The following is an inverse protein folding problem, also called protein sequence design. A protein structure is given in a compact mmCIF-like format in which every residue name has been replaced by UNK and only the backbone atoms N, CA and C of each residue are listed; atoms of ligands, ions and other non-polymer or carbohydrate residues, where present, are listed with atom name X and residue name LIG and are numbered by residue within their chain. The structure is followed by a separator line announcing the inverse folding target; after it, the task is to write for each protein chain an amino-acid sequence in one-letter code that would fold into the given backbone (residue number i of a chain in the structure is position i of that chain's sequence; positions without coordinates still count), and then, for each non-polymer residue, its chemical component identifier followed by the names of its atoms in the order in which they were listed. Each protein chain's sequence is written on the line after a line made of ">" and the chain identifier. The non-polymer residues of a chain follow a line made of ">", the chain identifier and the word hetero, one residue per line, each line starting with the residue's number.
data_IF_889881048132
#
_entry.id   IF_889881048132
#
_cell.length_a   1.000
_cell.length_b   1.000
_cell.length_c   1.000
_cell.angle_alpha   90.00
_cell.angle_beta   90.00
_cell.angle_gamma   90.00
#
_symmetry.space_group_name_H-M   'P 1'
#
loop_
_entity.id
_entity.type
_entity.pdbx_description
1 polymer ?
#
# COMPACT_ATOMS: atom_id res chain seq x y z
N UNK A 1 19.26 23.06 20.85
CA UNK A 1 18.54 22.17 20.10
C UNK A 1 17.78 22.22 18.38
N UNK A 2 18.32 22.06 17.21
CA UNK A 2 17.60 22.19 16.37
C UNK A 2 16.59 20.88 15.60
N UNK A 3 15.59 20.74 16.12
CA UNK A 3 14.78 19.89 15.49
C UNK A 3 15.16 20.25 13.94
N UNK A 4 15.23 18.78 13.35
CA UNK A 4 14.67 18.73 11.79
C UNK A 4 13.13 19.46 10.98
N UNK A 5 12.84 20.51 10.56
CA UNK A 5 11.94 20.81 10.61
C UNK A 5 11.29 19.89 9.53
N UNK A 6 10.31 19.36 9.80
CA UNK A 6 9.18 18.11 8.90
C UNK A 6 8.89 19.13 7.74
N UNK A 7 9.35 19.42 6.85
CA UNK A 7 8.68 20.01 5.49
C UNK A 7 7.81 18.96 4.15
N UNK A 8 6.70 19.23 4.43
CA UNK A 8 6.26 18.45 3.54
C UNK A 8 6.23 18.78 1.81
N UNK A 9 5.78 17.57 1.23
CA UNK A 9 6.36 18.26 -0.45
C UNK A 9 5.04 19.07 -1.11
N UNK A 10 5.53 19.90 -2.25
CA UNK A 10 4.19 20.91 -2.30
C UNK A 10 4.18 20.16 -3.54
N UNK A 11 2.93 20.99 -4.24
CA UNK A 11 1.96 20.40 -5.31
C UNK A 11 2.73 20.12 -6.42
N UNK A 12 4.20 20.83 -6.92
CA UNK A 12 4.74 20.36 -8.15
C UNK A 12 5.74 19.41 -7.85
N UNK A 13 6.39 18.97 -6.56
CA UNK A 13 7.02 18.48 -6.22
C UNK A 13 5.97 16.83 -6.27
N UNK A 14 4.86 16.95 -6.10
CA UNK A 14 3.83 15.69 -6.12
C UNK A 14 3.96 15.16 -7.50
N UNK A 15 3.37 16.37 -8.20
CA UNK A 15 3.13 16.37 -9.99
C UNK A 15 4.29 15.98 -10.76
N UNK A 16 5.70 15.80 -10.01
CA UNK A 16 6.86 15.11 -11.01
C UNK A 16 7.03 14.11 -10.51
N UNK A 17 6.95 13.48 -8.84
CA UNK A 17 6.38 12.37 -9.02
C UNK A 17 5.26 11.19 -9.41
N UNK A 18 4.39 11.88 -9.74
CA UNK A 18 3.53 11.65 -10.53
C UNK A 18 3.69 11.19 -12.29
N UNK A 19 4.29 12.16 -13.05
CA UNK A 19 4.70 12.20 -13.86
C UNK A 19 6.42 11.34 -14.29
N UNK A 20 7.18 11.13 -13.34
CA UNK A 20 8.20 10.55 -13.21
C UNK A 20 8.61 9.71 -14.62
N UNK A 21 9.31 9.26 -15.50
CA UNK A 21 9.24 8.87 -16.07
C UNK A 21 10.36 7.52 -16.08
N UNK A 22 9.71 6.58 -15.70
CA UNK A 22 10.99 5.07 -15.31
C UNK A 22 11.13 3.76 -16.37
N UNK A 23 10.44 4.32 -17.57
CA UNK A 23 10.84 3.33 -18.77
C UNK A 23 12.35 2.85 -18.78
N UNK A 24 13.10 3.15 -18.31
CA UNK A 24 14.91 2.96 -18.57
C UNK A 24 15.10 1.76 -17.31
N UNK A 25 14.09 1.74 -16.23
CA UNK A 25 14.19 1.41 -14.75
C UNK A 25 13.23 -0.04 -14.93
N UNK A 26 14.19 -0.77 -13.77
CA UNK A 26 13.22 -2.31 -13.55
C UNK A 26 11.45 -1.59 -12.97
N UNK A 27 10.74 -2.68 -13.44
CA UNK A 27 9.35 -2.50 -13.05
C UNK A 27 9.22 -2.30 -11.42
N UNK A 28 9.84 -2.74 -10.43
CA UNK A 28 9.69 -2.34 -9.22
C UNK A 28 10.26 -1.14 -8.72
N UNK A 29 10.25 -0.29 -9.74
CA UNK A 29 10.56 1.01 -9.49
C UNK A 29 9.10 1.91 -9.46
N UNK A 30 8.60 1.16 -10.64
CA UNK A 30 6.90 1.70 -11.15
C UNK A 30 5.96 1.48 -9.86
N UNK A 31 6.28 0.02 -9.49
CA UNK A 31 5.57 -0.31 -8.51
C UNK A 31 5.74 0.52 -6.88
N UNK A 32 7.25 0.82 -6.52
CA UNK A 32 7.55 1.70 -5.35
C UNK A 32 6.62 3.23 -5.72
N UNK A 33 6.67 3.64 -6.78
CA UNK A 33 6.03 4.79 -7.20
C UNK A 33 4.20 4.77 -6.86
N UNK A 34 3.69 3.88 -7.77
CA UNK A 34 2.51 3.43 -7.14
C UNK A 34 1.73 3.32 -6.09
N UNK A 35 2.66 2.91 -5.16
CA UNK A 35 2.13 1.95 -3.85
C UNK A 35 2.52 3.55 -3.17
N UNK A 36 3.39 4.18 -3.50
CA UNK A 36 3.97 5.68 -2.45
C UNK A 36 2.56 6.69 -2.61
N UNK A 37 2.24 7.19 -4.26
CA UNK A 37 1.03 8.15 -4.82
C UNK A 37 -0.46 7.49 -3.67
N UNK A 38 -0.45 6.09 -3.59
CA UNK A 38 -1.51 5.67 -3.78
C UNK A 38 -1.64 5.93 -1.87
N UNK A 39 -0.42 5.48 -0.77
CA UNK A 39 -0.24 6.03 0.66
C UNK A 39 -0.39 7.29 0.73
N UNK A 40 -0.19 7.84 -0.34
CA UNK A 40 -0.16 9.49 0.25
C UNK A 40 -1.65 10.26 -0.70
N UNK A 41 -2.29 9.69 -1.63
CA UNK A 41 -3.46 9.64 -1.74
C UNK A 41 -4.90 9.59 -0.51
N UNK A 42 -4.40 8.46 0.40
CA UNK A 42 -5.16 8.02 1.28
C UNK A 42 -4.89 8.72 2.77
N UNK A 43 -4.30 10.32 2.32
CA UNK A 43 -3.47 11.00 3.97
C UNK A 43 -2.59 9.75 4.39
N UNK A 44 -1.60 9.22 3.83
CA UNK A 44 -0.45 8.83 3.99
C UNK A 44 -0.91 7.37 5.23
N UNK A 45 -1.88 6.14 4.17
CA UNK A 45 -1.83 5.15 4.63
C UNK A 45 -0.71 4.36 5.33
N UNK A 46 -0.58 3.27 6.30
CA UNK A 46 0.44 2.47 6.57
C UNK A 46 0.79 2.12 5.70
N UNK A 47 2.28 1.59 5.23
CA UNK A 47 2.76 0.30 3.96
C UNK A 47 1.59 -0.79 4.48
N UNK A 48 2.18 -1.15 5.25
CA UNK A 48 1.78 -2.60 5.90
C UNK A 48 0.10 -3.06 5.54
N UNK A 49 -1.00 -2.14 5.83
CA UNK A 49 -2.10 -1.62 5.28
C UNK A 49 -2.39 -1.56 4.18
N UNK A 50 -1.38 -0.87 3.38
CA UNK A 50 -1.57 -0.90 1.61
C UNK A 50 -1.27 -2.10 1.14
N UNK A 51 -0.14 -2.80 1.71
CA UNK A 51 0.41 -3.84 0.80
C UNK A 51 -0.83 -5.35 1.42
N UNK A 52 -1.55 -4.91 2.15
CA UNK A 52 -2.62 -6.06 2.65
C UNK A 52 -3.73 -6.07 2.00
N UNK A 53 -4.33 -4.64 1.43
CA UNK A 53 -5.50 -4.44 0.37
C UNK A 53 -5.65 -5.12 -0.45
N UNK A 54 -7.42 -5.70 -0.11
CA UNK A 54 -7.99 -6.16 -1.36
C UNK A 54 -8.67 -5.80 -2.11
N UNK A 55 -9.59 -6.17 -2.99
CA UNK A 55 -9.81 -6.26 -4.35
C UNK A 55 -11.56 -5.49 -3.94
N UNK A 56 -11.81 -6.53 -2.41
CA UNK A 56 -12.95 -6.61 -1.69
C UNK A 56 -13.29 -5.78 -0.54
N UNK A 57 -12.13 -4.82 -0.09
CA UNK A 57 -12.39 -3.90 0.55
C UNK A 57 -12.37 -2.38 -0.46
N UNK A 58 -13.11 -2.65 -1.64
CA UNK A 58 -13.31 -1.40 -2.73
C UNK A 58 -14.45 -1.81 -3.37
N UNK A 59 -15.83 -0.97 -2.56
CA UNK A 59 -17.41 -1.13 -2.62
C UNK A 59 -17.32 0.33 -3.19
N UNK A 60 -18.41 0.37 -4.35
CA UNK A 60 -19.52 1.80 -4.80
C UNK A 60 -17.86 3.05 -4.41
N UNK A 61 -16.97 2.72 -5.34
CA UNK A 61 -16.06 3.84 -5.26
C UNK A 61 -15.83 4.70 -3.72
N UNK A 62 -15.48 3.23 -2.88
CA UNK A 62 -15.12 3.75 -0.99
C UNK A 62 -14.33 2.57 -1.02
N UNK A 63 -13.59 2.67 -0.14
CA UNK A 63 -12.53 1.97 0.24
C UNK A 63 -12.86 1.74 2.39
N UNK A 64 -13.15 0.68 2.14
CA UNK A 64 -13.41 0.40 3.47
C UNK A 64 -12.61 -0.80 4.22
N UNK A 65 -11.51 -0.17 4.95
CA UNK A 65 -10.75 -0.50 5.87
C UNK A 65 -10.63 -0.61 6.96
N UNK A 66 -10.03 -1.77 8.01
CA UNK A 66 -10.31 -1.80 9.37
C UNK A 66 -8.33 -1.07 9.50
N UNK A 67 -8.38 -0.25 10.14
CA UNK A 67 -7.14 0.37 10.41
C UNK A 67 -6.38 -1.12 11.53
N UNK A 68 -5.30 -1.58 11.09
CA UNK A 68 -4.82 -2.69 11.89
C UNK A 68 -4.11 -2.25 13.46
N UNK A 69 -3.94 -0.96 13.40
CA UNK A 69 -3.71 -0.40 15.08
C UNK A 69 -4.48 -0.16 15.90
N UNK A 70 -5.79 0.02 15.54
CA UNK A 70 -6.63 0.78 16.68
C UNK A 70 -8.25 -0.18 16.22
N UNK A 71 -8.43 -0.79 15.51
CA UNK A 71 -9.24 -2.40 15.47
C UNK A 71 -10.54 -1.11 14.45
N UNK A 72 -11.04 0.05 14.50
CA UNK A 72 -11.54 0.43 14.07
C UNK A 72 -12.12 0.48 12.71
N UNK A 73 -13.37 0.24 11.94
CA UNK A 73 -13.87 0.33 10.63
C UNK A 73 -14.00 2.12 10.02
N UNK A 74 -13.45 2.30 9.30
CA UNK A 74 -13.39 3.62 8.18
C UNK A 74 -13.88 3.10 6.90
N UNK A 75 -14.43 4.47 6.27
CA UNK A 75 -14.65 4.17 4.94
C UNK A 75 -14.20 5.46 4.67
N UNK A 76 -13.31 5.80 3.34
CA UNK A 76 -13.10 6.61 2.69
C UNK A 76 -13.46 6.90 1.17
N UNK A 77 -13.63 8.06 0.82
CA UNK A 77 -13.95 7.75 -0.84
C UNK A 77 -12.97 8.15 -1.87
N UNK A 78 -12.25 6.74 -2.59
CA UNK A 78 -11.94 6.58 -3.28
C UNK A 78 -11.22 7.78 -4.29
N UNK A 79 -9.83 8.54 -4.13
CA UNK A 79 -9.44 9.62 -4.68
C UNK A 79 -9.28 9.22 -6.65
N UNK A 80 -9.73 9.84 -7.36
CA UNK A 80 -9.66 9.70 -8.48
C UNK A 80 -8.14 9.45 -9.07
N UNK A 81 -7.08 9.76 -8.64
CA UNK A 81 -5.66 9.46 -8.94
C UNK A 81 -5.83 8.51 -8.34
N UNK A 82 -6.02 8.02 -7.28
CA UNK A 82 -6.30 6.39 -6.80
C UNK A 82 -6.64 5.37 -7.62
N UNK A 83 -7.63 5.60 -8.16
CA UNK A 83 -8.90 4.58 -9.12
C UNK A 83 -7.85 4.48 -9.95
N UNK A 84 -7.03 5.05 -10.86
CA UNK A 84 -6.17 5.65 -11.83
C UNK A 84 -4.79 4.03 -11.72
N UNK A 85 -4.64 4.18 -10.52
CA UNK A 85 -3.32 3.25 -9.90
C UNK A 85 -4.01 1.89 -9.93
N UNK A 86 -5.11 1.87 -9.23
CA UNK A 86 -5.90 0.52 -8.85
C UNK A 86 -6.46 -0.45 -10.49
N UNK A 87 -6.80 0.54 -11.22
CA UNK A 87 -7.32 0.18 -12.77
C UNK A 87 -5.90 -0.29 -13.33
N UNK A 88 -4.76 -0.21 -13.21
CA UNK A 88 -3.23 -0.55 -13.82
C UNK A 88 -3.17 -1.35 -13.15
N UNK A 89 -3.94 -1.94 -11.98
CA UNK A 89 -3.00 -3.20 -11.20
C UNK A 89 -4.20 -4.31 -11.33
N UNK A 90 -5.34 -3.99 -11.79
CA UNK A 90 -6.28 -4.91 -12.33
C UNK A 90 -6.42 -5.14 -13.82
N UNK A 91 -5.70 -4.51 -14.24
CA UNK A 91 -5.28 -5.21 -15.53
C UNK A 91 -4.23 -6.41 -15.62
N UNK A 92 -3.37 -6.25 -14.68
CA UNK A 92 -2.05 -7.45 -14.70
C UNK A 92 -2.44 -8.48 -13.47
N UNK A 93 -3.43 -8.57 -12.64
CA UNK A 93 -4.45 -9.31 -11.72
C UNK A 93 -4.74 -10.64 -12.35
N UNK A 94 -5.91 -9.73 -13.73
CA UNK A 94 -6.57 -11.19 -14.44
C UNK A 94 -4.88 -12.07 -15.12
N UNK A 95 -3.79 -11.10 -15.44
CA UNK A 95 -3.07 -12.51 -15.78
C UNK A 95 -1.88 -12.86 -15.07
N UNK A 96 -2.03 -12.47 -13.55
CA UNK A 96 -0.98 -13.46 -12.86
C UNK A 96 -1.84 -14.01 -12.35
N UNK A 97 -2.94 -14.47 -12.04
CA UNK A 97 -3.90 -15.38 -10.99
C UNK A 97 -3.99 -15.15 -9.49
N UNK A 98 -3.76 -14.30 -8.93
CA UNK A 98 -3.56 -13.73 -7.79
C UNK A 98 -4.74 -14.30 -6.64
N UNK A 99 -4.31 -15.45 -6.17
CA UNK A 99 -5.10 -16.22 -5.09
C UNK A 99 -5.36 -15.72 -4.15
N UNK A 100 -4.76 -14.47 -3.25
CA UNK A 100 -4.46 -13.77 -2.23
C UNK A 100 -5.59 -12.49 -2.35
N UNK A 101 -6.14 -12.06 -3.93
CA UNK A 101 -6.88 -11.22 -4.28
C UNK A 101 -6.64 -9.88 -3.57
N UNK A 102 -5.06 -9.58 -3.61
CA UNK A 102 -4.53 -8.50 -2.81
C UNK A 102 -4.46 -7.78 -4.42
N UNK A 103 -4.73 -6.22 -3.70
CA UNK A 103 -4.34 -5.16 -4.97
C UNK A 103 -2.84 -5.29 -5.62
N UNK A 104 -2.21 -5.19 -4.65
CA UNK A 104 -0.57 -5.37 -4.91
C UNK A 104 0.21 -6.78 -4.39
N UNK A 105 0.24 -7.34 -5.64
CA UNK A 105 0.62 -8.81 -5.37
C UNK A 105 2.16 -8.77 -4.95
N UNK A 106 2.72 -8.01 -4.31
CA UNK A 106 4.28 -7.93 -3.72
C UNK A 106 4.28 -8.64 -2.49
N UNK A 107 3.15 -9.68 -2.35
CA UNK A 107 3.92 -10.00 -0.34
C UNK A 107 3.49 -11.24 -0.76
N UNK A 108 3.49 -11.76 -1.63
CA UNK A 108 3.10 -13.32 -2.16
C UNK A 108 4.05 -14.40 -1.16
N UNK A 109 5.09 -13.91 -0.51
CA UNK A 109 5.54 -14.94 0.31
C UNK A 109 5.28 -14.80 2.02
N UNK A 110 5.00 -14.02 2.38
CA UNK A 110 5.11 -13.72 3.87
C UNK A 110 3.68 -14.21 4.13
N UNK A 111 2.55 -14.12 3.97
CA UNK A 111 0.84 -14.73 4.18
C UNK A 111 1.11 -16.33 4.11
N UNK A 112 1.94 -16.93 3.89
CA UNK A 112 2.08 -19.03 4.04
C UNK A 112 2.55 -18.72 5.60
N UNK A 113 3.80 -17.56 5.70
CA UNK A 113 4.61 -18.06 7.03
C UNK A 113 3.36 -17.41 8.15
N UNK A 114 1.94 -17.13 7.95
CA UNK A 114 1.26 -16.30 9.32
C UNK A 114 0.24 -17.42 9.17
N UNK A 115 -0.08 -17.91 8.47
CA UNK A 115 -1.20 -18.62 8.54
C UNK A 115 -0.75 -20.05 9.44
N UNK A 116 0.56 -20.48 9.58
CA UNK A 116 0.95 -21.35 10.53
C UNK A 116 0.76 -21.44 11.82
N UNK A 117 1.42 -20.04 12.16
CA UNK A 117 0.62 -19.43 13.66
C UNK A 117 -0.56 -19.68 13.78
N UNK A 118 -1.18 -20.19 14.69
CA UNK A 118 -2.72 -20.06 15.04
C UNK A 118 -2.50 -18.47 15.53
N UNK A 119 -3.91 -17.99 14.77
CA UNK A 119 -4.04 -16.35 15.23
C UNK A 119 -5.68 -16.41 15.71
N UNK A 120 -5.72 -16.78 16.71
CA UNK A 120 -6.78 -15.52 17.59
C UNK A 120 -6.50 -14.52 18.01
N UNK A 121 -4.75 -13.70 17.83
CA UNK A 121 -4.34 -12.91 18.34
C UNK A 121 -3.62 -11.63 17.06
N UNK A 122 -4.96 -10.62 16.69
CA UNK A 122 -4.42 -9.93 15.76
C UNK A 122 -3.72 -8.64 16.18
N UNK A 123 -2.59 -8.81 17.06
CA UNK A 123 -1.36 -7.77 17.07
C UNK A 123 0.15 -8.36 17.78
N UNK A 124 1.32 -7.68 16.90
CA UNK A 124 2.24 -7.50 17.24
C UNK A 124 3.26 -8.62 15.96
N UNK A 125 3.06 -7.49 14.44
CA UNK A 125 4.26 -7.93 13.68
C UNK A 125 5.49 -7.68 14.77
N UNK A 126 6.32 -8.49 14.10
CA UNK A 126 7.74 -8.76 15.31
C UNK A 126 8.40 -7.36 14.69
N UNK A 127 8.86 -6.89 15.78
CA UNK A 127 10.34 -5.89 15.48
C UNK A 127 11.21 -6.73 14.93
N UNK A 128 11.73 -6.26 13.56
CA UNK A 128 13.23 -7.10 13.16
C UNK A 128 13.99 -5.67 14.01
N UNK A 129 14.77 -6.26 14.41
CA UNK A 129 15.67 -5.41 15.42
C UNK A 129 16.58 -5.51 13.98
N UNK A 130 17.21 -4.48 13.49
CA UNK A 130 18.01 -4.51 12.16
C UNK A 130 19.49 -4.11 12.91
N UNK A 131 19.43 -3.82 14.38
CA UNK A 131 20.98 -4.03 14.74
C UNK A 131 21.61 -4.71 15.15
N UNK A 132 21.58 -6.02 14.77
CA UNK A 132 21.95 -7.24 14.74
C UNK A 132 22.71 -7.50 13.63
N UNK A 133 23.68 -7.57 12.94
CA UNK A 133 25.07 -8.06 12.06
C UNK A 133 24.84 -9.35 12.62
#
# INVERSE_FOLDING_TARGET
>A
MTGSAKIGLDEAEIRKIETLDLSEYSEIYHHARNIWLFEFYFAGMRITDCLLLKWNDFQNGRLYYRMSKNGQHGSVKLPDKAQVILDRYRESQNAIGNKHGLVFPFYKNWIRSMTDWHCDDVYLIPYVDLTKR
#
